data_IF_656279583192
#
_entry.id   IF_656279583192
#
_cell.length_a   1.000
_cell.length_b   1.000
_cell.length_c   1.000
_cell.angle_alpha   90.00
_cell.angle_beta   90.00
_cell.angle_gamma   90.00
#
_symmetry.space_group_name_H-M   'P 1'
#
loop_
_entity.id
_entity.type
_entity.pdbx_description
1 polymer ?
#
# COMPACT_ATOMS: atom_id res chain seq x y z
N UNK A 1 29.37 5.71 9.20
CA UNK A 1 28.27 5.92 8.39
C UNK A 1 28.21 4.47 6.85
N UNK A 2 28.17 3.55 7.22
CA UNK A 2 28.35 2.71 5.70
C UNK A 2 26.86 3.67 5.22
N UNK A 3 26.70 3.97 3.93
CA UNK A 3 25.65 4.19 2.93
C UNK A 3 24.61 3.48 2.97
N UNK A 4 23.35 3.71 3.24
CA UNK A 4 22.18 2.90 2.77
C UNK A 4 22.48 2.24 1.64
N UNK A 5 22.10 1.18 1.75
CA UNK A 5 21.67 0.69 0.10
C UNK A 5 20.07 0.79 -0.25
N UNK A 6 19.71 1.75 -1.24
CA UNK A 6 18.41 1.13 -1.61
C UNK A 6 18.14 0.09 -2.12
N UNK A 7 16.74 -0.79 -2.20
CA UNK A 7 16.64 -1.74 -2.41
C UNK A 7 16.11 -1.71 -4.23
N UNK A 8 16.03 -2.73 -4.69
CA UNK A 8 15.99 -2.70 -6.11
C UNK A 8 14.17 -3.36 -6.17
N UNK A 9 13.42 -2.93 -7.95
CA UNK A 9 12.11 -2.87 -8.02
C UNK A 9 11.77 -4.20 -7.52
N UNK A 10 12.78 -5.33 -7.91
CA UNK A 10 12.03 -6.89 -7.58
C UNK A 10 11.68 -6.49 -6.13
N UNK A 11 12.67 -6.79 -5.38
CA UNK A 11 12.45 -6.49 -4.00
C UNK A 11 11.21 -5.76 -3.24
N UNK A 12 11.25 -4.76 -3.85
CA UNK A 12 9.56 -3.75 -3.67
C UNK A 12 8.43 -4.55 -4.05
N UNK A 13 8.29 -5.20 -5.35
CA UNK A 13 7.35 -5.93 -5.62
C UNK A 13 7.09 -7.27 -4.85
N UNK A 14 8.51 -7.67 -4.45
CA UNK A 14 7.91 -9.17 -3.54
C UNK A 14 7.27 -8.37 -1.98
N UNK A 15 8.14 -7.63 -1.58
CA UNK A 15 7.66 -7.02 -0.44
C UNK A 15 6.42 -6.82 -0.13
N UNK A 16 6.11 -6.11 -1.21
CA UNK A 16 4.56 -5.26 -0.81
C UNK A 16 3.98 -7.04 -1.68
N UNK A 17 4.03 -7.86 -1.91
CA UNK A 17 2.95 -9.08 -2.36
C UNK A 17 2.76 -9.30 -0.54
N UNK A 18 4.11 -9.63 0.43
CA UNK A 18 3.85 -10.49 1.98
C UNK A 18 2.94 -9.46 2.91
N UNK A 19 3.19 -8.23 2.36
CA UNK A 19 2.42 -6.70 2.74
C UNK A 19 1.04 -6.82 2.53
N UNK A 20 0.27 -7.00 1.05
CA UNK A 20 -0.84 -6.71 0.31
C UNK A 20 -1.40 -8.32 1.03
N UNK A 21 -0.69 -9.44 1.34
CA UNK A 21 -1.38 -10.86 2.26
C UNK A 21 -1.76 -10.66 3.26
N UNK A 22 -1.17 -9.67 4.04
CA UNK A 22 -1.44 -9.20 5.34
C UNK A 22 -2.64 -8.27 5.67
N UNK A 23 -2.51 -7.19 4.47
CA UNK A 23 -3.36 -6.26 4.34
C UNK A 23 -5.13 -6.78 4.60
N UNK A 24 -4.96 -8.06 3.30
CA UNK A 24 -6.38 -8.36 3.48
C UNK A 24 -6.20 -10.47 4.19
N UNK A 25 -5.79 -10.23 5.31
CA UNK A 25 -5.53 -11.65 5.65
C UNK A 25 -6.42 -11.86 6.39
N UNK A 26 -7.45 -10.87 6.80
CA UNK A 26 -8.91 -11.02 7.16
C UNK A 26 -9.63 -10.93 6.62
N UNK A 27 -9.57 -10.38 5.64
CA UNK A 27 -11.09 -10.14 4.73
C UNK A 27 -11.96 -11.59 4.41
N UNK A 28 -13.55 -11.06 4.64
CA UNK A 28 -13.77 -12.57 4.59
C UNK A 28 -13.98 -13.60 3.56
N UNK A 29 -14.19 -12.93 2.26
CA UNK A 29 -13.98 -13.47 1.06
C UNK A 29 -12.72 -13.31 0.28
N UNK A 30 -11.57 -13.12 0.68
CA UNK A 30 -10.26 -13.13 0.46
C UNK A 30 -9.89 -13.93 -0.51
N UNK A 31 -8.95 -13.81 -1.46
CA UNK A 31 -8.28 -15.07 -2.45
C UNK A 31 -6.70 -14.49 -2.18
N UNK A 32 -6.04 -15.47 -1.22
CA UNK A 32 -4.38 -15.01 -1.67
C UNK A 32 -3.73 -16.15 -2.17
N UNK A 33 -2.85 -15.95 -3.14
CA UNK A 33 -2.31 -16.62 -3.48
C UNK A 33 -1.00 -16.37 -4.08
N UNK A 34 0.16 -17.28 -3.94
CA UNK A 34 1.75 -17.26 -4.27
C UNK A 34 2.08 -18.33 -4.99
N UNK A 35 2.85 -17.60 -6.30
CA UNK A 35 3.70 -18.68 -7.03
C UNK A 35 5.04 -18.03 -6.80
N UNK A 36 5.56 -18.78 -8.44
CA UNK A 36 7.62 -18.93 -8.23
C UNK A 36 7.41 -16.87 -8.27
N UNK A 37 6.87 -16.55 -9.31
CA UNK A 37 7.13 -15.45 -9.54
C UNK A 37 5.94 -14.42 -10.01
N UNK A 38 4.86 -14.18 -8.76
CA UNK A 38 3.87 -13.66 -8.83
C UNK A 38 2.96 -14.31 -7.58
N UNK A 39 1.81 -13.16 -6.95
CA UNK A 39 1.28 -12.83 -6.06
C UNK A 39 -0.37 -12.14 -6.45
N UNK A 40 -1.43 -12.64 -5.67
CA UNK A 40 -2.46 -12.56 -5.86
C UNK A 40 -3.06 -12.34 -4.20
N UNK A 41 -3.64 -10.63 -4.44
CA UNK A 41 -4.08 -10.70 -2.92
C UNK A 41 -5.59 -10.01 -3.19
N UNK A 42 -6.56 -10.24 -3.23
CA UNK A 42 -7.65 -9.83 -3.11
C UNK A 42 -8.43 -10.14 -1.99
N UNK A 43 -9.25 -8.68 -1.78
CA UNK A 43 -9.98 -9.15 -0.61
C UNK A 43 -11.62 -9.57 -0.37
N UNK A 44 -11.74 -9.58 -1.70
CA UNK A 44 -13.27 -10.39 -2.43
C UNK A 44 -14.08 -9.38 -2.57
N UNK A 45 -13.76 -7.74 -2.32
CA UNK A 45 -14.53 -6.57 -2.33
C UNK A 45 -14.99 -6.24 -4.06
N UNK A 46 -15.90 -6.51 -4.82
CA UNK A 46 -15.70 -6.35 -6.40
C UNK A 46 -16.13 -4.89 -6.65
N UNK A 47 -15.77 -4.59 -8.15
CA UNK A 47 -16.18 -3.35 -8.22
C UNK A 47 -15.41 -1.55 -7.70
N UNK A 48 -14.16 -2.37 -7.35
CA UNK A 48 -12.78 -0.92 -7.22
C UNK A 48 -11.69 -2.26 -7.03
N UNK A 49 -10.37 -1.71 -7.77
CA UNK A 49 -9.93 -2.63 -7.91
C UNK A 49 -8.35 -1.96 -6.82
N UNK A 50 -8.64 -0.77 -5.90
CA UNK A 50 -8.12 -0.12 -5.12
C UNK A 50 -7.96 -1.20 -3.63
N UNK A 51 -9.03 -2.01 -4.10
CA UNK A 51 -8.84 -2.90 -2.61
C UNK A 51 -8.60 -4.55 -3.07
N UNK A 52 -7.81 -4.64 -4.19
CA UNK A 52 -7.56 -5.88 -4.73
C UNK A 52 -6.41 -6.20 -5.79
N UNK A 53 -5.40 -6.37 -5.68
CA UNK A 53 -4.07 -6.26 -6.49
C UNK A 53 -2.86 -7.05 -6.24
N UNK A 54 -2.59 -8.19 -7.27
CA UNK A 54 -1.75 -8.66 -7.64
C UNK A 54 -0.24 -8.14 -8.28
N UNK A 55 0.88 -9.14 -8.20
CA UNK A 55 2.02 -8.54 -8.74
C UNK A 55 2.62 -9.91 -9.50
N UNK A 56 3.90 -9.31 -10.43
CA UNK A 56 4.35 -10.06 -11.28
C UNK A 56 5.56 -9.75 -10.88
N UNK A 57 6.55 -11.02 -10.83
CA UNK A 57 8.09 -10.90 -10.95
C UNK A 57 8.47 -10.78 -12.32
N UNK A 58 9.99 -9.98 -12.52
CA UNK A 58 10.64 -9.95 -13.63
C UNK A 58 10.52 -10.90 -14.53
N UNK A 59 10.86 -12.25 -14.38
CA UNK A 59 11.13 -13.30 -14.59
C UNK A 59 9.83 -14.29 -14.97
N UNK A 60 8.58 -13.70 -14.58
CA UNK A 60 6.94 -14.25 -14.58
C UNK A 60 6.78 -15.23 -16.26
N UNK A 61 6.81 -16.51 -15.82
CA UNK A 61 6.35 -17.04 -17.24
C UNK A 61 5.00 -16.84 -17.75
N UNK A 62 4.85 -17.24 -19.18
CA UNK A 62 3.57 -17.35 -19.93
C UNK A 62 2.88 -17.80 -19.16
N UNK A 63 2.88 -18.98 -18.85
CA UNK A 63 1.87 -19.91 -18.23
C UNK A 63 1.54 -19.20 -16.93
N UNK A 64 2.40 -18.86 -15.83
CA UNK A 64 2.12 -18.31 -14.98
C UNK A 64 1.48 -16.94 -14.46
N UNK A 65 1.56 -15.98 -16.20
CA UNK A 65 0.80 -15.07 -16.59
C UNK A 65 -0.44 -15.40 -16.28
N UNK A 66 -0.95 -16.08 -17.57
CA UNK A 66 -2.15 -16.55 -17.88
C UNK A 66 -2.67 -16.96 -16.86
N UNK A 67 -2.18 -17.68 -15.96
CA UNK A 67 -2.74 -18.21 -14.58
C UNK A 67 -3.11 -17.08 -14.06
N UNK A 68 -2.74 -16.32 -13.49
CA UNK A 68 -2.71 -14.93 -13.00
C UNK A 68 -4.30 -14.15 -13.91
N UNK A 69 -3.78 -14.00 -14.86
CA UNK A 69 -5.05 -13.23 -15.74
C UNK A 69 -6.26 -14.23 -15.54
N UNK A 70 -5.68 -15.60 -15.66
CA UNK A 70 -7.31 -16.35 -15.68
C UNK A 70 -7.70 -16.59 -13.97
N UNK A 71 -7.13 -16.39 -13.24
CA UNK A 71 -7.55 -16.46 -11.89
C UNK A 71 -8.50 -15.36 -11.72
N UNK A 72 -7.61 -13.98 -12.16
CA UNK A 72 -8.71 -12.41 -11.54
C UNK A 72 -9.24 -12.67 -12.79
N UNK A 73 -10.04 -13.26 -13.66
CA UNK A 73 -10.95 -13.06 -14.70
C UNK A 73 -12.51 -13.96 -14.29
N UNK A 74 -11.94 -15.05 -13.30
CA UNK A 74 -12.81 -15.75 -12.87
C UNK A 74 -13.73 -15.50 -11.81
N UNK A 75 -12.75 -14.91 -10.96
CA UNK A 75 -12.66 -13.98 -9.67
C UNK A 75 -14.23 -13.21 -10.12
N UNK A 76 -14.26 -12.52 -11.00
CA UNK A 76 -14.48 -10.93 -11.38
C UNK A 76 -14.21 -9.83 -10.58
N UNK A 77 -13.47 -9.79 -9.87
CA UNK A 77 -12.85 -8.97 -9.51
C UNK A 77 -12.06 -7.82 -9.46
N UNK A 78 -12.05 -7.09 -9.88
CA UNK A 78 -11.73 -5.34 -10.06
C UNK A 78 -10.15 -5.28 -9.17
N UNK A 79 -9.33 -5.66 -10.25
CA UNK A 79 -7.70 -5.74 -9.43
C UNK A 79 -6.66 -5.01 -10.12
N UNK A 80 -5.56 -4.53 -9.26
CA UNK A 80 -4.83 -3.76 -10.11
C UNK A 80 -3.39 -4.93 -10.19
N UNK A 81 -3.05 -4.71 -11.18
CA UNK A 81 -1.54 -5.65 -11.36
C UNK A 81 -0.62 -4.89 -11.56
N UNK A 82 0.48 -4.99 -10.54
CA UNK A 82 1.82 -4.07 -10.49
C UNK A 82 2.89 -5.29 -11.24
N UNK A 83 3.49 -4.39 -12.00
CA UNK A 83 5.02 -5.05 -12.98
C UNK A 83 6.13 -4.58 -13.57
N UNK A 84 6.75 -5.29 -13.20
CA UNK A 84 8.22 -4.51 -13.17
C UNK A 84 8.21 -3.89 -14.47
N UNK A 85 9.01 -2.66 -14.25
CA UNK A 85 9.07 -1.82 -15.63
C UNK A 85 10.67 -1.89 -16.08
N UNK A 86 11.50 -2.33 -14.71
CA UNK A 86 12.99 -3.11 -15.64
C UNK A 86 13.06 -4.03 -17.08
N UNK A 87 11.65 -5.33 -16.76
CA UNK A 87 11.55 -5.67 -18.20
C UNK A 87 10.53 -5.36 -19.03
N UNK A 88 10.58 -4.60 -20.36
CA UNK A 88 10.42 -3.92 -21.44
C UNK A 88 9.32 -4.79 -22.18
N UNK A 89 9.34 -6.19 -22.28
CA UNK A 89 8.79 -7.49 -22.67
C UNK A 89 7.13 -7.63 -21.79
N UNK A 90 7.18 -7.40 -20.57
CA UNK A 90 6.41 -7.83 -19.77
C UNK A 90 5.10 -6.43 -20.21
N UNK A 91 5.30 -5.51 -20.41
CA UNK A 91 4.12 -4.84 -20.76
C UNK A 91 3.61 -5.12 -22.41
N UNK A 92 3.83 -5.55 -22.97
CA UNK A 92 3.69 -5.94 -24.42
C UNK A 92 2.62 -7.36 -24.28
N UNK A 93 3.13 -8.17 -22.81
CA UNK A 93 3.09 -9.51 -22.66
C UNK A 93 1.40 -9.59 -21.85
N UNK A 94 1.22 -8.27 -21.25
CA UNK A 94 0.16 -7.46 -20.70
C UNK A 94 -1.18 -7.53 -21.78
N UNK A 95 -0.46 -6.60 -22.89
CA UNK A 95 -1.06 -6.34 -23.89
C UNK A 95 -1.94 -7.49 -24.93
N UNK A 96 -0.76 -8.00 -25.04
CA UNK A 96 -1.17 -9.45 -25.48
C UNK A 96 -2.78 -10.02 -25.50
N UNK A 97 -2.69 -9.95 -23.57
CA UNK A 97 -3.79 -10.67 -22.99
C UNK A 97 -4.96 -9.64 -22.60
N UNK A 98 -4.95 -8.58 -23.26
CA UNK A 98 -6.01 -7.18 -23.40
C UNK A 98 -6.14 -6.83 -22.08
N UNK A 99 -5.11 -6.27 -21.64
CA UNK A 99 -4.79 -5.84 -20.04
C UNK A 99 -3.91 -4.64 -20.27
N UNK A 100 -4.56 -3.47 -20.27
CA UNK A 100 -3.49 -2.46 -20.09
C UNK A 100 -3.05 -1.52 -19.07
N UNK A 101 -1.73 -1.29 -19.35
CA UNK A 101 -1.31 -0.54 -18.34
C UNK A 101 -1.66 1.05 -18.47
N UNK A 102 -2.34 1.44 -16.80
CA UNK A 102 -2.81 2.88 -16.79
C UNK A 102 -1.55 3.50 -16.23
N UNK A 103 -0.45 3.09 -15.89
CA UNK A 103 0.48 4.09 -15.20
C UNK A 103 1.70 3.42 -14.58
N UNK A 104 2.19 4.29 -13.82
CA UNK A 104 3.78 3.33 -12.66
C UNK A 104 3.22 3.87 -11.60
N UNK A 105 3.85 3.13 -10.34
CA UNK A 105 3.53 3.31 -9.32
C UNK A 105 5.25 3.87 -8.58
N UNK A 106 5.19 4.73 -8.39
CA UNK A 106 6.66 5.58 -7.55
C UNK A 106 7.01 4.25 -6.34
N UNK A 107 7.68 3.50 -6.45
CA UNK A 107 8.37 2.54 -5.30
C UNK A 107 8.93 3.86 -4.53
N UNK A 108 8.68 4.00 -2.75
CA UNK A 108 10.09 5.44 -2.08
C UNK A 108 10.37 4.61 -1.09
N UNK A 109 11.59 4.66 -0.74
CA UNK A 109 12.15 3.86 0.28
C UNK A 109 12.88 4.78 0.62
N UNK A 110 13.10 5.10 2.09
CA UNK A 110 13.88 5.75 2.90
C UNK A 110 14.43 5.00 3.88
N UNK A 111 15.76 5.45 4.46
CA UNK A 111 16.62 4.87 5.66
C UNK A 111 15.68 6.05 6.83
N UNK A 112 15.94 4.31 8.00
CA UNK A 112 15.08 5.33 9.21
C UNK A 112 16.32 6.70 9.75
N UNK A 113 15.42 7.42 9.93
CA UNK A 113 16.29 8.54 10.84
C UNK A 113 15.35 9.33 11.42
N UNK A 114 16.33 10.46 12.15
CA UNK A 114 15.34 11.69 12.48
C UNK A 114 14.85 12.86 11.18
N UNK A 115 14.04 13.60 11.67
CA UNK A 115 13.20 14.38 10.72
C UNK A 115 14.03 15.65 10.91
N UNK A 116 13.97 16.51 9.84
CA UNK A 116 14.86 17.67 9.64
C UNK A 116 13.63 18.47 10.81
N UNK A 117 12.48 18.68 10.68
CA UNK A 117 11.06 19.39 11.19
C UNK A 117 9.95 18.44 12.09
N UNK A 118 9.90 18.91 13.00
CA UNK A 118 8.90 17.87 13.76
C UNK A 118 7.57 18.34 13.26
N UNK A 119 6.62 17.30 12.94
CA UNK A 119 4.86 17.62 12.87
C UNK A 119 4.49 18.62 13.24
N UNK A 120 2.78 18.77 13.26
CA UNK A 120 2.50 20.24 13.53
C UNK A 120 1.19 19.15 14.50
N UNK A 121 1.30 17.80 14.43
CA UNK A 121 0.18 17.39 15.24
C UNK A 121 1.09 15.85 16.44
N UNK A 122 0.40 15.74 17.02
CA UNK A 122 1.17 14.06 17.33
C UNK A 122 -0.19 13.52 17.09
N UNK A 123 0.39 12.22 16.33
CA UNK A 123 -0.45 10.83 16.03
C UNK A 123 -0.16 9.54 17.13
N UNK A 124 -1.29 8.71 17.23
CA UNK A 124 -1.04 7.88 18.47
C UNK A 124 -1.54 6.24 17.80
N UNK A 125 -1.24 5.32 17.82
CA UNK A 125 -2.00 4.07 17.41
C UNK A 125 -3.17 4.43 17.64
N UNK A 126 -4.18 3.55 16.60
CA UNK A 126 -5.48 3.33 16.77
C UNK A 126 -5.82 2.12 17.98
N UNK A 127 -7.04 1.65 18.58
CA UNK A 127 -7.48 0.49 19.18
C UNK A 127 -8.72 -0.65 18.12
N UNK A 128 -9.02 -1.48 18.42
CA UNK A 128 -9.60 -1.87 17.87
C UNK A 128 -10.75 -1.82 17.33
N UNK A 129 -11.21 -1.05 18.68
CA UNK A 129 -12.77 -0.73 18.70
C UNK A 129 -12.87 0.60 17.82
N UNK A 130 -11.57 1.56 17.37
CA UNK A 130 -11.82 2.60 16.90
C UNK A 130 -11.78 2.38 15.23
N UNK A 131 -11.51 0.73 14.73
CA UNK A 131 -11.15 0.48 12.97
C UNK A 131 -11.72 0.74 12.33
N UNK A 132 -13.60 0.42 12.91
CA UNK A 132 -14.17 1.16 11.92
C UNK A 132 -14.73 2.61 11.39
N UNK A 133 -13.96 3.63 12.73
CA UNK A 133 -14.33 4.92 12.04
C UNK A 133 -12.87 5.56 11.32
N UNK A 134 -11.57 4.71 11.79
CA UNK A 134 -10.59 4.20 10.35
C UNK A 134 -10.67 4.11 8.82
N UNK A 135 -11.49 3.27 9.24
CA UNK A 135 -12.23 2.83 7.72
C UNK A 135 -13.28 3.45 7.01
N UNK A 136 -13.85 4.49 7.84
CA UNK A 136 -14.69 5.59 7.16
C UNK A 136 -13.75 6.41 6.69
N UNK A 137 -12.88 7.07 7.39
CA UNK A 137 -11.74 7.95 7.40
C UNK A 137 -11.02 7.10 5.83
N UNK A 138 -10.27 6.37 6.15
CA UNK A 138 -10.03 6.11 4.96
C UNK A 138 -10.65 5.78 3.55
N UNK A 139 -11.82 5.69 3.63
CA UNK A 139 -13.20 5.04 2.49
C UNK A 139 -13.42 6.70 1.64
N UNK A 140 -13.52 7.76 2.81
CA UNK A 140 -14.07 8.95 2.44
C UNK A 140 -12.74 9.69 1.58
N UNK A 141 -11.26 9.49 2.16
CA UNK A 141 -10.29 10.02 1.62
C UNK A 141 -9.41 9.62 0.19
N UNK A 142 -10.26 8.29 0.15
CA UNK A 142 -9.82 7.67 -1.23
C UNK A 142 -11.47 7.18 -1.82
N UNK A 143 -12.51 8.03 -1.68
CA UNK A 143 -13.42 8.02 -2.63
C UNK A 143 -14.13 6.55 -2.61
N UNK A 144 -13.93 5.67 -1.29
CA UNK A 144 -14.22 4.01 -1.79
C UNK A 144 -15.48 4.11 -1.44
N UNK A 145 -16.29 2.61 -1.83
CA UNK A 145 -17.27 2.52 -0.84
C UNK A 145 -16.94 2.08 1.08
N UNK A 146 -17.59 2.84 2.31
CA UNK A 146 -17.48 2.78 3.41
C UNK A 146 -17.11 0.94 3.91
N UNK A 147 -18.57 0.27 3.39
CA UNK A 147 -19.11 -0.80 3.57
C UNK A 147 -17.37 -2.19 3.17
N UNK A 148 -17.39 -1.92 1.53
CA UNK A 148 -16.56 -2.52 1.42
C UNK A 148 -15.03 -2.21 1.80
N UNK A 149 -14.69 -1.05 2.21
CA UNK A 149 -13.71 -0.83 2.94
C UNK A 149 -13.20 -1.28 4.48
N UNK A 150 -14.14 -1.18 4.85
CA UNK A 150 -14.27 -1.79 6.01
C UNK A 150 -14.68 -3.19 6.20
N UNK A 151 -15.04 -4.29 5.34
CA UNK A 151 -14.60 -5.46 5.26
C UNK A 151 -13.51 -6.09 4.65
N UNK A 152 -12.73 -5.11 3.62
CA UNK A 152 -11.30 -5.28 3.07
C UNK A 152 -10.38 -5.51 3.99
N UNK A 153 -10.49 -4.67 5.09
CA UNK A 153 -9.49 -4.86 6.15
C UNK A 153 -10.34 -4.65 7.76
N UNK A 154 -10.81 -5.91 8.39
CA UNK A 154 -11.52 -6.04 9.56
C UNK A 154 -10.59 -5.51 10.80
N UNK A 155 -11.27 -5.32 11.87
CA UNK A 155 -10.04 -4.80 13.27
C UNK A 155 -9.72 -6.41 13.41
N UNK A 156 -9.18 -7.83 13.19
CA UNK A 156 -8.62 -8.49 13.51
C UNK A 156 -7.06 -8.17 12.78
N UNK A 157 -7.22 -7.89 11.52
CA UNK A 157 -5.90 -6.94 11.33
C UNK A 157 -5.07 -6.79 12.43
N UNK A 158 -5.49 -5.43 13.41
CA UNK A 158 -4.74 -5.20 14.62
C UNK A 158 -4.41 -6.24 15.41
N UNK A 159 -4.90 -7.68 15.40
CA UNK A 159 -3.89 -8.82 15.93
C UNK A 159 -2.87 -9.62 15.70
N UNK A 160 -2.39 -9.19 14.78
CA UNK A 160 -1.53 -9.55 14.06
C UNK A 160 -0.03 -8.45 14.36
N UNK A 161 0.85 -9.69 14.67
CA UNK A 161 2.24 -8.73 14.68
C UNK A 161 2.51 -8.09 13.95
N UNK A 162 3.42 -6.85 14.51
CA UNK A 162 3.75 -5.62 13.69
C UNK A 162 2.40 -5.39 12.85
N UNK A 163 1.30 -5.53 12.46
CA UNK A 163 0.28 -4.36 12.21
C UNK A 163 0.07 -3.30 13.22
N UNK A 164 0.06 -1.81 12.31
CA UNK A 164 -0.50 -1.41 13.33
C UNK A 164 -0.99 0.07 12.19
N UNK A 165 -1.99 0.46 13.31
CA UNK A 165 -2.80 2.05 12.43
C UNK A 165 -2.47 2.48 13.56
N UNK A 166 -2.24 3.93 12.54
CA UNK A 166 -1.73 5.61 13.26
C UNK A 166 -2.86 6.50 12.59
N UNK A 167 -3.48 6.94 13.70
CA UNK A 167 -3.85 8.32 13.07
C UNK A 167 -4.00 9.50 14.53
N UNK A 168 -4.31 10.91 13.47
CA UNK A 168 -4.41 12.14 14.17
C UNK A 168 -5.13 12.20 14.77
N UNK A 169 -5.81 12.90 15.81
CA UNK A 169 -7.24 13.39 16.76
C UNK A 169 -7.28 14.68 16.84
N UNK A 170 -8.60 14.88 17.01
CA UNK A 170 -8.88 16.62 17.34
C UNK A 170 -10.16 16.19 17.35
N UNK A 171 -10.67 16.87 18.94
CA UNK A 171 -11.75 17.12 19.55
C UNK A 171 -12.18 15.51 19.31
N UNK A 172 -11.87 14.13 19.23
CA UNK A 172 -12.96 13.04 19.39
C UNK A 172 -13.18 12.85 18.01
N UNK A 173 -12.53 13.73 16.92
CA UNK A 173 -12.40 13.33 15.43
C UNK A 173 -11.36 12.95 14.49
N UNK A 174 -11.31 12.01 14.13
CA UNK A 174 -10.19 11.33 13.33
C UNK A 174 -9.84 12.75 12.24
N UNK A 175 -8.75 13.07 12.05
CA UNK A 175 -8.19 13.84 11.05
C UNK A 175 -7.39 13.28 9.87
N UNK A 176 -7.02 12.09 10.35
CA UNK A 176 -6.14 11.43 9.17
C UNK A 176 -5.40 10.22 9.95
N UNK A 177 -5.29 9.24 8.95
CA UNK A 177 -4.55 7.63 9.29
C UNK A 177 -3.58 7.04 8.07
N UNK A 178 -2.75 5.77 8.86
CA UNK A 178 -2.06 5.28 7.90
C UNK A 178 -1.85 4.44 8.73
N UNK A 179 -2.02 2.91 7.61
CA UNK A 179 -1.66 1.67 7.81
C UNK A 179 -0.12 1.38 8.08
N UNK A 180 0.66 0.46 8.56
CA UNK A 180 2.19 0.46 9.58
C UNK A 180 2.15 -0.84 9.54
N UNK A 181 2.86 -1.64 8.43
CA UNK A 181 3.17 -3.04 8.60
C UNK A 181 4.71 -2.89 9.21
N UNK A 182 4.97 -3.56 10.32
CA UNK A 182 6.60 -3.85 10.69
C UNK A 182 6.60 -5.31 10.42
N UNK A 183 8.11 -5.59 9.67
CA UNK A 183 8.91 -7.11 9.42
C UNK A 183 10.31 -6.40 10.10
N UNK A 184 10.27 -7.30 10.99
CA UNK A 184 12.38 -7.06 11.43
C UNK A 184 12.21 -5.47 11.50
N UNK A 185 13.47 -5.50 10.39
CA UNK A 185 14.12 -4.09 10.42
C UNK A 185 13.22 -2.71 9.35
N UNK A 186 12.15 -3.59 8.22
CA UNK A 186 11.68 -3.18 7.74
C UNK A 186 9.93 -2.49 8.31
N UNK A 187 9.69 -1.45 7.47
CA UNK A 187 8.02 -0.77 7.88
C UNK A 187 7.44 -0.37 6.62
N UNK A 188 6.98 -0.73 6.27
CA UNK A 188 5.92 -0.67 4.95
C UNK A 188 5.21 0.12 5.48
N UNK A 189 4.36 1.19 4.75
CA UNK A 189 3.47 2.39 5.13
C UNK A 189 2.32 2.38 4.02
N UNK A 190 1.00 2.17 4.14
CA UNK A 190 0.01 1.84 3.12
C UNK A 190 -0.87 2.90 3.48
N UNK A 191 -2.05 2.97 3.08
CA UNK A 191 -3.38 3.44 3.23
C UNK A 191 -3.25 5.06 4.20
N UNK A 192 -2.11 5.67 3.58
CA UNK A 192 -1.68 7.10 3.88
C UNK A 192 -3.51 7.97 3.59
N UNK A 193 -4.33 8.37 4.47
CA UNK A 193 -5.58 8.89 4.61
C UNK A 193 -5.87 10.20 5.15
N UNK A 194 -6.08 11.20 4.63
CA UNK A 194 -6.83 12.87 5.04
C UNK A 194 -7.43 13.20 4.48
N UNK A 195 -8.70 12.95 4.76
CA UNK A 195 -9.63 13.41 4.04
C UNK A 195 -9.71 14.88 3.80
N UNK A 196 -10.35 15.19 2.52
CA UNK A 196 -9.92 16.98 1.80
C UNK A 196 -10.30 17.94 2.60
N UNK A 197 -10.80 18.28 3.62
CA UNK A 197 -11.48 18.81 5.04
C UNK A 197 -10.20 19.38 5.77
N UNK A 198 -9.42 18.33 5.62
CA UNK A 198 -8.22 18.36 6.80
C UNK A 198 -6.60 18.25 6.10
N UNK A 199 -6.30 18.56 4.97
CA UNK A 199 -5.87 18.14 3.70
C UNK A 199 -4.91 19.76 3.95
N UNK A 200 -3.56 19.50 3.49
CA UNK A 200 -2.33 20.82 3.83
C UNK A 200 -2.02 21.48 5.32
N UNK A 201 -2.67 20.49 6.44
CA UNK A 201 -2.32 20.91 7.87
C UNK A 201 -1.33 20.64 7.93
N UNK A 202 -0.87 19.04 7.51
CA UNK A 202 0.37 18.57 7.92
C UNK A 202 -0.05 17.23 8.86
N UNK A 203 -1.21 16.87 8.92
CA UNK A 203 -2.04 15.72 9.48
C UNK A 203 -1.08 14.33 8.65
N UNK A 204 -1.07 14.01 7.66
CA UNK A 204 -0.40 12.74 6.67
C UNK A 204 1.35 13.08 7.20
N UNK A 205 1.55 14.11 7.13
CA UNK A 205 2.90 14.21 7.94
C UNK A 205 3.04 14.05 9.28
N UNK A 206 2.18 14.41 10.36
CA UNK A 206 2.20 13.68 11.54
C UNK A 206 2.31 12.24 11.93
N UNK A 207 0.93 11.69 10.87
CA UNK A 207 1.13 10.33 11.09
C UNK A 207 2.04 9.71 10.85
N UNK A 208 3.01 9.81 10.06
CA UNK A 208 4.12 9.42 8.80
C UNK A 208 5.23 9.26 9.80
N UNK A 209 5.26 10.77 10.86
CA UNK A 209 6.52 10.82 11.34
C UNK A 209 6.25 10.13 13.00
N UNK A 210 5.54 10.09 13.15
CA UNK A 210 4.73 9.56 14.70
C UNK A 210 5.52 8.02 14.35
N UNK A 211 4.86 7.05 13.44
CA UNK A 211 4.64 6.14 13.25
C UNK A 211 6.62 5.49 13.00
N UNK A 212 6.96 6.70 11.79
CA UNK A 212 8.63 5.99 12.42
C UNK A 212 9.65 6.22 13.31
N UNK A 213 9.14 7.21 13.78
CA UNK A 213 9.97 7.77 14.87
C UNK A 213 9.58 6.82 16.26
N UNK A 214 8.37 6.21 16.46
CA UNK A 214 8.02 5.18 17.32
C UNK A 214 9.21 4.07 17.18
N UNK A 215 9.29 3.69 16.10
CA UNK A 215 10.35 2.16 15.58
C UNK A 215 12.14 2.59 16.08
N UNK A 216 12.39 4.11 15.57
CA UNK A 216 13.52 4.67 15.25
C UNK A 216 14.72 3.84 16.59
N UNK A 217 14.01 3.67 17.46
CA UNK A 217 15.16 2.87 18.87
C UNK A 217 14.75 1.52 18.87
N UNK A 218 13.88 0.78 18.24
CA UNK A 218 13.70 -0.38 18.14
C UNK A 218 14.43 -1.32 16.92
N UNK A 219 15.79 -0.53 16.61
CA UNK A 219 15.84 -1.24 15.40
C UNK A 219 15.08 -1.09 13.97
N UNK A 220 14.37 -0.02 13.49
CA UNK A 220 14.02 0.17 12.24
C UNK A 220 15.32 0.50 11.31
N UNK A 221 15.82 -0.16 10.12
CA UNK A 221 16.15 0.54 9.28
C UNK A 221 16.20 1.24 8.42
N UNK A 222 14.54 0.66 7.70
CA UNK A 222 14.29 1.93 6.57
C UNK A 222 12.61 1.39 6.39
N UNK A 223 12.28 2.49 5.91
CA UNK A 223 10.81 2.39 5.57
C UNK A 223 10.05 2.41 4.00
N UNK A 224 9.13 2.04 3.63
CA UNK A 224 8.66 1.70 2.50
C UNK A 224 7.46 2.25 1.88
N UNK A 225 7.20 2.56 0.83
CA UNK A 225 5.29 3.35 0.31
C UNK A 225 5.51 3.29 -1.06
N UNK A 226 4.41 2.66 -1.32
CA UNK A 226 3.61 3.15 -2.61
C UNK A 226 3.00 4.57 -3.03
N UNK A 227 3.78 5.71 -3.69
CA UNK A 227 3.23 6.93 -3.39
C UNK A 227 2.13 7.40 -5.09
N UNK A 228 1.24 7.71 -4.32
CA UNK A 228 0.20 8.18 -5.23
C UNK A 228 0.67 10.04 -5.77
N UNK A 229 -0.02 10.45 -6.87
CA UNK A 229 0.39 11.55 -7.40
C UNK A 229 0.31 12.78 -6.49
N UNK A 230 -0.36 12.54 -5.79
CA UNK A 230 -1.33 13.54 -4.53
C UNK A 230 -0.31 13.36 -3.27
N UNK A 231 0.63 12.25 -3.02
CA UNK A 231 1.46 12.11 -1.35
C UNK A 231 2.73 12.08 -2.25
N UNK A 232 3.30 11.86 -3.67
CA UNK A 232 4.70 11.77 -3.86
C UNK A 232 5.28 13.17 -3.36
N UNK A 233 4.59 14.28 -3.34
CA UNK A 233 5.44 16.01 -2.62
C UNK A 233 5.60 15.87 -1.70
N UNK A 234 4.50 14.94 -0.27
CA UNK A 234 4.90 15.27 0.90
C UNK A 234 5.95 13.55 1.44
N UNK A 235 5.74 12.67 0.88
CA UNK A 235 7.11 11.65 1.10
C UNK A 235 8.42 12.32 0.72
N UNK A 236 8.63 12.81 -0.54
CA UNK A 236 9.87 13.80 -0.96
C UNK A 236 10.41 14.75 0.16
N UNK A 237 9.36 15.49 0.45
CA UNK A 237 10.39 16.23 1.88
C UNK A 237 10.54 15.42 2.67
N UNK A 238 10.23 14.28 2.90
CA UNK A 238 10.15 13.76 4.15
C UNK A 238 11.12 12.96 4.31
N UNK A 239 12.02 13.10 3.29
CA UNK A 239 13.31 11.91 2.80
C UNK A 239 13.01 10.70 2.00
N UNK A 240 12.05 10.52 1.51
CA UNK A 240 12.12 9.25 0.92
C UNK A 240 11.99 9.13 -0.67
N UNK A 241 12.90 8.40 -1.05
CA UNK A 241 13.51 8.67 -2.79
C UNK A 241 12.61 7.75 -3.54
N UNK A 242 12.32 7.79 -4.66
CA UNK A 242 12.08 7.35 -5.57
C UNK A 242 13.09 5.70 -5.75
N UNK A 243 12.93 4.55 -5.81
CA UNK A 243 13.79 3.45 -5.88
C UNK A 243 13.51 2.93 -7.31
N UNK A 244 12.07 2.72 -7.40
CA UNK A 244 11.45 1.95 -8.78
C UNK A 244 9.95 2.67 -9.29
N UNK A 245 9.46 2.41 -10.48
CA UNK A 245 8.86 2.96 -10.84
C UNK A 245 7.83 1.47 -11.64
N UNK A 246 7.62 0.62 -11.17
CA UNK A 246 6.21 -0.38 -11.79
C UNK A 246 5.72 0.15 -12.77
N UNK A 247 5.31 -0.68 -13.61
CA UNK A 247 4.11 -0.51 -14.30
C UNK A 247 2.72 -0.80 -13.52
N UNK A 248 1.68 0.05 -13.60
CA UNK A 248 0.37 -0.64 -13.15
C UNK A 248 -0.48 -0.72 -14.17
N UNK A 249 -0.91 -2.15 -14.42
CA UNK A 249 -2.37 -2.36 -14.75
C UNK A 249 -3.60 -2.53 -14.19
N UNK A 250 -4.43 -2.25 -14.96
CA UNK A 250 -5.95 -2.58 -13.94
C UNK A 250 -6.79 -3.36 -14.83
N UNK A 251 -7.43 -4.41 -14.68
CA UNK A 251 -8.85 -4.76 -14.53
C UNK A 251 -10.07 -4.63 -13.89
N UNK A 252 -10.88 -3.75 -14.93
CA UNK A 252 -11.76 -3.71 -14.16
C UNK A 252 -11.91 -1.66 -13.63
N UNK A 253 -12.48 -1.20 -12.61
CA UNK A 253 -12.05 -0.02 -12.58
C UNK A 253 -11.58 0.32 -11.06
N UNK A 254 -10.61 1.32 -10.98
CA UNK A 254 -9.80 1.61 -9.92
C UNK A 254 -10.31 3.23 -9.87
N UNK A 255 -10.53 4.01 -8.87
CA UNK A 255 -10.28 5.33 -7.90
C UNK A 255 -9.02 6.12 -8.32
N UNK A 256 -7.59 5.39 -8.04
CA UNK A 256 -6.54 5.68 -8.28
C UNK A 256 -6.02 5.71 -9.42
N UNK A 257 -5.97 4.93 -10.33
CA UNK A 257 -5.39 4.98 -11.57
C UNK A 257 -6.71 4.89 -12.38
N UNK A 258 -6.06 5.71 -13.83
CA UNK A 258 -7.19 6.14 -14.82
C UNK A 258 -6.62 5.77 -15.67
#
# INVERSE_FOLDING_TARGET
MAGHSFHDEAWHIEHMGAEVMRLFGHAPNRLLETGKDFWIGLSGEPGCADLNMAGLGASVSDDDLDRVVQIIRDTQIDTIIVAPSENSDLKARLEQRGIETVGQVPCMERPAGPFDRPAPFNARMATTAEMAQVMDVSAQAFSLDIEKTSRSMPAEFLQDEGNEIWLVEEDGKILGTGVFMRTDDHLGVYVMATPEEHRGRGVGTAVLQSAIEHHQESGLEFATLGATEMGYPVYEKLGFRTVAQPYVAVIGASTQFS
#
